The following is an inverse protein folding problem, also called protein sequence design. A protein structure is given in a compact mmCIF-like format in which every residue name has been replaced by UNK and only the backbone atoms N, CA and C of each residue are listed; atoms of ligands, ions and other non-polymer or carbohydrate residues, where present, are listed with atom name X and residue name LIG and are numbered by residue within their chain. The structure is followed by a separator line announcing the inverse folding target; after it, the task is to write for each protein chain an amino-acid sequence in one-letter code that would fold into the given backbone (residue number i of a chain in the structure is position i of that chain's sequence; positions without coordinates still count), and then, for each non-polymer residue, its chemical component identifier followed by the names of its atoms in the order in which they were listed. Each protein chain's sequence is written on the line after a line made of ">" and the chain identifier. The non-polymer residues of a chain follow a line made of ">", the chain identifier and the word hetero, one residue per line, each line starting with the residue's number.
data_IF_954674958431
#
_entry.id   IF_954674958431
#
_cell.length_a   1.000
_cell.length_b   1.000
_cell.length_c   1.000
_cell.angle_alpha   90.00
_cell.angle_beta   90.00
_cell.angle_gamma   90.00
#
_symmetry.space_group_name_H-M   'P 1'
#
loop_
_entity.id
_entity.type
_entity.pdbx_description
1 polymer ?
#
# COMPACT_ATOMS: atom_id res chain seq x y z
N UNK A 1 -58.18 -3.77 39.40
CA UNK A 1 -56.90 -4.37 38.71
C UNK A 1 -56.52 -4.17 37.44
N UNK A 2 -55.69 -3.36 37.19
CA UNK A 2 -54.93 -3.31 36.22
C UNK A 2 -53.31 -3.81 36.16
N UNK A 3 -53.12 -4.52 35.06
CA UNK A 3 -51.73 -5.09 34.91
C UNK A 3 -51.63 -6.27 33.72
N UNK A 4 -50.57 -5.54 32.98
CA UNK A 4 -50.15 -6.25 32.22
C UNK A 4 -50.54 -6.24 30.94
N UNK A 5 -49.74 -5.11 30.08
CA UNK A 5 -49.60 -5.69 28.14
C UNK A 5 -48.32 -4.63 28.24
N UNK A 6 -47.04 -4.77 27.93
CA UNK A 6 -45.69 -4.13 27.58
C UNK A 6 -44.78 -4.88 27.95
N UNK A 7 -44.04 -6.14 27.21
CA UNK A 7 -43.06 -6.29 26.84
C UNK A 7 -42.67 -7.63 25.94
N UNK A 8 -43.53 -7.50 24.51
CA UNK A 8 -42.96 -8.18 23.63
C UNK A 8 -42.26 -7.58 21.98
N UNK A 9 -42.52 -6.38 22.12
CA UNK A 9 -42.01 -5.81 21.05
C UNK A 9 -40.48 -5.06 20.35
N UNK A 10 -39.79 -5.56 21.43
CA UNK A 10 -38.15 -5.29 21.60
C UNK A 10 -37.48 -6.61 20.82
N UNK A 11 -37.99 -8.30 21.05
CA UNK A 11 -37.18 -9.08 20.31
C UNK A 11 -37.16 -9.22 18.82
N UNK A 12 -37.88 -8.53 18.00
CA UNK A 12 -38.50 -8.97 16.13
C UNK A 12 -37.14 -8.47 15.96
N UNK A 13 -36.88 -6.95 16.18
CA UNK A 13 -35.80 -6.25 15.57
C UNK A 13 -34.49 -6.44 15.24
N UNK A 14 -33.92 -7.63 16.19
CA UNK A 14 -32.31 -8.00 16.46
C UNK A 14 -32.81 -9.39 15.40
N UNK A 15 -33.39 -9.97 15.43
CA UNK A 15 -33.32 -11.44 14.01
C UNK A 15 -33.33 -10.90 12.66
N UNK A 16 -33.85 -10.06 12.36
CA UNK A 16 -33.97 -9.79 10.98
C UNK A 16 -32.66 -9.34 10.12
N UNK A 17 -32.14 -8.31 10.96
CA UNK A 17 -30.80 -7.86 10.56
C UNK A 17 -29.47 -9.03 10.51
N UNK A 18 -29.94 -10.05 11.45
CA UNK A 18 -28.55 -10.69 11.38
C UNK A 18 -28.96 -12.02 9.55
N UNK A 19 -30.19 -12.33 9.52
CA UNK A 19 -30.94 -13.38 8.87
C UNK A 19 -30.95 -12.63 7.05
N UNK A 20 -31.11 -11.23 7.24
CA UNK A 20 -30.63 -10.23 5.48
C UNK A 20 -28.79 -10.73 5.49
N UNK A 21 -28.18 -10.53 6.33
CA UNK A 21 -26.68 -10.19 5.77
C UNK A 21 -26.34 -11.86 5.73
N UNK A 22 -26.80 -12.59 6.24
CA UNK A 22 -25.84 -14.08 6.08
C UNK A 22 -26.59 -14.11 4.76
N UNK A 23 -27.83 -14.36 4.34
CA UNK A 23 -28.61 -14.48 2.65
C UNK A 23 -27.94 -13.84 2.12
N UNK A 24 -27.36 -12.34 1.98
CA UNK A 24 -26.72 -11.56 0.52
C UNK A 24 -25.44 -12.10 0.92
N UNK A 25 -24.40 -12.78 1.79
CA UNK A 25 -23.16 -13.65 1.64
C UNK A 25 -23.33 -14.92 1.42
N UNK A 26 -24.64 -15.68 1.62
CA UNK A 26 -24.38 -16.70 0.51
C UNK A 26 -24.68 -16.39 -0.64
N UNK A 27 -25.57 -15.77 -0.82
CA UNK A 27 -25.81 -15.33 -2.67
C UNK A 27 -24.71 -14.88 -3.40
N UNK A 28 -23.45 -14.05 -2.72
CA UNK A 28 -22.34 -13.58 -2.76
C UNK A 28 -21.33 -14.47 -3.64
N UNK A 29 -21.14 -15.68 -2.33
CA UNK A 29 -20.40 -17.03 -2.64
C UNK A 29 -20.71 -18.07 -3.90
N UNK A 30 -22.40 -18.05 -3.83
CA UNK A 30 -22.94 -18.84 -4.84
C UNK A 30 -22.82 -18.11 -6.34
N UNK A 31 -23.22 -16.70 -6.58
CA UNK A 31 -22.40 -15.90 -7.79
C UNK A 31 -21.26 -16.33 -7.71
N UNK A 32 -19.89 -15.84 -6.96
CA UNK A 32 -18.92 -16.30 -7.14
C UNK A 32 -17.99 -17.63 -7.89
N UNK A 33 -19.33 -18.91 -6.82
CA UNK A 33 -19.02 -20.21 -7.55
C UNK A 33 -18.98 -20.66 -8.71
N UNK A 34 -20.72 -20.09 -9.74
CA UNK A 34 -20.67 -19.93 -10.76
C UNK A 34 -19.42 -19.34 -11.67
N UNK A 35 -18.86 -18.18 -11.32
CA UNK A 35 -17.85 -17.81 -12.04
C UNK A 35 -16.61 -18.17 -11.99
N UNK A 36 -16.28 -19.18 -10.76
CA UNK A 36 -15.04 -19.65 -10.64
C UNK A 36 -13.85 -19.37 -11.11
N UNK A 37 -13.86 -17.80 -11.17
CA UNK A 37 -12.80 -17.13 -11.46
C UNK A 37 -12.56 -15.80 -11.12
N UNK A 38 -11.79 -14.97 -10.60
CA UNK A 38 -11.17 -13.54 -10.56
C UNK A 38 -9.74 -12.90 -11.33
N UNK A 39 -9.49 -12.33 -12.04
CA UNK A 39 -8.71 -11.86 -12.63
C UNK A 39 -8.22 -10.21 -11.48
N UNK A 40 -7.14 -10.69 -10.97
CA UNK A 40 -6.45 -9.58 -10.08
C UNK A 40 -5.23 -9.08 -10.83
N UNK A 41 -4.97 -7.97 -11.31
CA UNK A 41 -3.83 -6.92 -11.55
C UNK A 41 -3.25 -6.08 -10.10
N UNK A 42 -1.98 -6.47 -9.85
CA UNK A 42 -1.35 -6.03 -9.05
C UNK A 42 -0.39 -5.40 -9.39
N UNK A 43 0.24 -4.75 -8.56
CA UNK A 43 1.46 -3.71 -8.46
C UNK A 43 2.20 -4.10 -7.43
N UNK A 44 2.25 -4.81 -6.12
CA UNK A 44 2.69 -5.41 -5.42
C UNK A 44 3.70 -5.95 -5.67
N UNK A 45 4.77 -6.97 -5.12
CA UNK A 45 5.89 -7.88 -5.17
C UNK A 45 4.66 -8.89 -6.12
N UNK A 46 5.62 -9.82 -6.55
CA UNK A 46 4.85 -11.42 -6.81
C UNK A 46 4.56 -11.71 -5.89
N UNK A 47 6.01 -12.33 -5.23
CA UNK A 47 5.49 -13.20 -3.97
C UNK A 47 4.56 -13.20 -2.96
N UNK A 48 4.53 -11.82 -2.63
CA UNK A 48 3.29 -11.51 -2.04
C UNK A 48 1.64 -11.41 -2.45
N UNK A 49 1.68 -11.01 -3.77
CA UNK A 49 0.53 -11.45 -4.95
C UNK A 49 0.75 -12.86 -4.47
N UNK A 50 1.26 -13.83 -4.82
CA UNK A 50 0.76 -15.19 -4.64
C UNK A 50 0.93 -16.05 -3.43
N UNK A 51 1.30 -15.25 -2.25
CA UNK A 51 0.78 -16.22 -0.99
C UNK A 51 -0.34 -15.53 -0.76
N UNK A 52 -1.11 -14.04 -1.21
CA UNK A 52 -2.30 -13.27 -0.69
C UNK A 52 -3.57 -14.96 -1.69
N UNK A 53 -3.23 -14.79 -2.62
CA UNK A 53 -3.84 -15.34 -4.19
C UNK A 53 -4.18 -17.28 -3.79
N UNK A 54 -2.70 -17.52 -2.79
CA UNK A 54 -2.72 -19.01 -2.54
C UNK A 54 -4.08 -18.92 -1.06
N UNK A 55 -4.20 -18.09 -0.57
CA UNK A 55 -4.81 -18.10 0.76
C UNK A 55 -5.99 -17.76 0.64
N UNK A 56 -6.45 -16.92 -0.58
CA UNK A 56 -8.07 -16.77 -1.15
C UNK A 56 -8.26 -18.21 -1.40
N UNK A 57 -7.71 -18.95 -2.72
CA UNK A 57 -8.01 -19.92 -3.20
C UNK A 57 -8.15 -21.32 -1.89
N UNK A 58 -7.15 -21.59 -1.33
CA UNK A 58 -7.32 -22.40 0.13
C UNK A 58 -8.59 -22.28 0.73
N UNK A 59 -9.16 -21.01 0.55
CA UNK A 59 -10.46 -20.47 1.43
C UNK A 59 -11.57 -20.69 0.86
N UNK A 60 -11.21 -20.86 -0.59
CA UNK A 60 -12.60 -20.72 -2.00
C UNK A 60 -12.35 -21.40 -2.74
N UNK A 61 -11.80 -22.98 -2.82
CA UNK A 61 -11.18 -23.87 -3.32
C UNK A 61 -11.68 -23.82 -4.86
N UNK A 62 -13.36 -23.28 -5.07
CA UNK A 62 -13.79 -23.17 -6.54
C UNK A 62 -13.92 -22.33 -7.25
N UNK A 63 -12.57 -21.12 -6.74
CA UNK A 63 -12.65 -19.89 -7.42
C UNK A 63 -11.03 -19.97 -7.89
N UNK A 64 -10.47 -19.92 -9.32
CA UNK A 64 -9.67 -19.61 -10.02
C UNK A 64 -9.05 -17.81 -9.70
N UNK A 65 -7.60 -17.33 -9.05
CA UNK A 65 -6.80 -16.37 -9.27
C UNK A 65 -6.34 -16.11 -10.14
N UNK A 66 -6.63 -15.44 -11.64
CA UNK A 66 -5.75 -15.08 -12.49
C UNK A 66 -5.08 -13.51 -11.63
N UNK A 67 -3.80 -13.99 -11.15
CA UNK A 67 -2.89 -12.58 -11.03
C UNK A 67 -1.85 -12.37 -11.67
N UNK A 68 -1.96 -11.42 -12.38
CA UNK A 68 -0.82 -10.35 -13.20
C UNK A 68 -0.17 -9.80 -12.06
N UNK A 69 0.87 -9.37 -12.17
CA UNK A 69 1.82 -8.30 -11.67
C UNK A 69 2.09 -7.31 -12.95
N UNK A 70 1.43 -6.14 -12.72
CA UNK A 70 2.05 -4.74 -13.67
C UNK A 70 2.24 -3.78 -12.70
N UNK A 71 3.50 -3.41 -13.44
CA UNK A 71 3.99 -1.52 -12.80
C UNK A 71 2.53 -0.81 -12.89
N UNK A 72 2.52 0.10 -11.84
CA UNK A 72 1.66 1.11 -11.42
C UNK A 72 0.87 1.51 -12.80
N UNK A 73 2.41 2.40 -13.35
CA UNK A 73 1.90 3.24 -14.55
C UNK A 73 1.61 2.50 -15.59
N UNK A 74 2.34 1.06 -15.94
CA UNK A 74 1.61 0.37 -16.90
C UNK A 74 0.00 -0.26 -16.80
N UNK A 75 -0.06 -0.54 -15.64
CA UNK A 75 -1.61 -1.03 -15.21
C UNK A 75 -2.18 0.14 -15.51
N UNK A 76 -2.19 1.24 -15.42
CA UNK A 76 -3.38 2.38 -15.69
C UNK A 76 -3.38 2.74 -16.94
N UNK A 77 -2.50 2.36 -17.81
CA UNK A 77 -2.40 2.65 -19.34
C UNK A 77 -3.51 1.33 -19.84
N UNK A 78 -2.89 0.18 -19.38
CA UNK A 78 -3.80 -1.03 -19.60
C UNK A 78 -5.07 -0.78 -19.06
N UNK A 79 -5.88 -0.36 -18.41
CA UNK A 79 -7.05 -0.74 -17.32
C UNK A 79 -7.86 0.67 -18.07
N UNK A 80 -7.02 1.69 -18.51
CA UNK A 80 -7.78 2.94 -19.96
C UNK A 80 -7.79 2.39 -20.98
N UNK A 81 -6.91 1.32 -21.57
CA UNK A 81 -7.09 0.62 -23.02
C UNK A 81 -8.18 -0.05 -22.93
N UNK A 82 -8.31 -1.03 -21.85
CA UNK A 82 -9.13 -2.17 -22.06
C UNK A 82 -10.95 -1.60 -21.74
N UNK A 83 -10.83 -0.43 -21.22
CA UNK A 83 -12.41 0.21 -20.79
C UNK A 83 -12.59 1.02 -21.84
N UNK A 84 -11.92 1.72 -22.91
CA UNK A 84 -12.04 2.55 -24.00
C UNK A 84 -12.52 1.74 -25.17
N UNK A 85 -11.35 0.01 -25.05
CA UNK A 85 -11.66 -0.78 -26.48
C UNK A 85 -13.09 -1.53 -25.54
N UNK A 86 -13.93 -1.00 -24.48
CA UNK A 86 -14.92 -1.89 -24.04
C UNK A 86 -14.71 -3.85 -23.64
N UNK A 87 -13.52 -3.78 -23.55
CA UNK A 87 -12.59 -5.29 -23.09
C UNK A 87 -12.29 -5.30 -21.95
N UNK A 88 -13.38 -4.99 -20.83
CA UNK A 88 -12.60 -4.62 -19.50
C UNK A 88 -11.96 -6.64 -19.14
N UNK A 89 -11.04 -6.66 -18.69
CA UNK A 89 -10.61 -7.94 -17.82
C UNK A 89 -10.22 -8.11 -16.51
N UNK A 90 -9.69 -6.83 -15.96
CA UNK A 90 -9.40 -7.07 -14.28
C UNK A 90 -11.01 -7.11 -13.92
N UNK A 91 -11.07 -7.74 -13.06
CA UNK A 91 -12.18 -7.78 -12.20
C UNK A 91 -11.64 -6.81 -10.60
N UNK A 92 -10.64 -7.15 -9.87
CA UNK A 92 -9.73 -6.28 -8.67
C UNK A 92 -8.55 -5.80 -9.61
N UNK A 93 -8.33 -4.63 -8.87
CA UNK A 93 -6.98 -4.06 -9.10
C UNK A 93 -6.63 -3.67 -7.84
N UNK A 94 -5.27 -3.70 -7.29
CA UNK A 94 -4.27 -3.30 -6.63
C UNK A 94 -3.51 -2.83 -7.01
N UNK A 95 -3.19 -1.13 -6.93
CA UNK A 95 -2.29 -0.37 -7.27
C UNK A 95 -1.22 0.64 -6.17
N UNK A 96 -0.55 1.55 -6.33
CA UNK A 96 -0.16 2.39 -6.21
C UNK A 96 -0.80 3.44 -6.03
N UNK A 97 -0.68 4.34 -5.01
CA UNK A 97 -2.32 5.37 -4.47
C UNK A 97 -2.40 6.35 -5.36
N UNK A 98 -0.97 6.65 -6.06
CA UNK A 98 -0.96 8.17 -6.79
C UNK A 98 -1.49 7.32 -8.56
N UNK A 99 -1.07 6.35 -8.83
CA UNK A 99 -1.65 5.78 -9.61
C UNK A 99 -3.08 5.45 -9.79
N UNK A 100 -3.13 4.68 -8.54
CA UNK A 100 -4.92 4.64 -8.59
C UNK A 100 -5.73 5.55 -8.38
N UNK A 101 -5.37 6.61 -7.94
CA UNK A 101 -6.19 8.06 -7.85
C UNK A 101 -6.44 8.20 -9.55
N UNK A 102 -5.53 8.68 -10.12
CA UNK A 102 -5.60 8.34 -11.74
C UNK A 102 -6.29 7.59 -12.18
N UNK A 103 -6.36 6.93 -12.03
CA UNK A 103 -7.43 5.60 -13.00
C UNK A 103 -9.30 5.92 -12.07
N UNK A 104 -9.12 6.07 -10.65
CA UNK A 104 -10.57 6.22 -9.84
C UNK A 104 -11.05 7.71 -10.36
N UNK A 105 -9.89 8.70 -10.53
CA UNK A 105 -10.68 9.69 -11.43
C UNK A 105 -11.39 9.87 -13.01
N UNK A 106 -10.81 8.89 -13.41
CA UNK A 106 -11.15 8.24 -14.98
C UNK A 106 -13.02 7.54 -14.94
N UNK A 107 -13.40 7.13 -13.55
CA UNK A 107 -14.27 6.48 -13.50
C UNK A 107 -14.63 5.08 -13.35
N UNK A 108 -13.37 4.63 -13.72
CA UNK A 108 -12.97 3.05 -13.94
C UNK A 108 -13.30 1.99 -12.64
N UNK A 109 -13.45 2.33 -11.84
CA UNK A 109 -13.82 1.98 -10.48
C UNK A 109 -15.38 1.62 -10.17
N UNK A 110 -16.19 0.54 -9.93
CA UNK A 110 -17.18 0.17 -9.26
C UNK A 110 -17.53 0.64 -7.84
N UNK A 111 -18.21 0.90 -6.93
CA UNK A 111 -19.26 1.17 -6.14
C UNK A 111 -19.34 0.00 -5.04
N UNK A 112 -18.48 -0.27 -4.11
CA UNK A 112 -18.88 -1.57 -3.28
C UNK A 112 -18.37 -1.34 -1.86
N UNK A 113 -19.56 -1.25 -1.26
CA UNK A 113 -19.16 -1.77 0.13
C UNK A 113 -19.39 -2.92 1.13
N UNK A 114 -17.97 -2.94 0.90
CA UNK A 114 -17.48 -4.67 1.92
C UNK A 114 -18.15 -4.55 3.52
N UNK A 115 -18.01 -5.41 3.98
CA UNK A 115 -19.02 -5.77 5.21
C UNK A 115 -17.27 -5.45 5.88
N UNK A 116 -16.08 -6.02 5.58
CA UNK A 116 -14.88 -5.44 6.16
C UNK A 116 -14.48 -4.28 6.68
N UNK A 117 -14.84 -2.96 6.16
CA UNK A 117 -14.76 -1.70 5.49
C UNK A 117 -14.71 -1.43 7.13
N UNK A 118 -15.20 -1.39 8.38
CA UNK A 118 -16.11 -0.66 9.57
C UNK A 118 -14.54 -0.93 10.43
N UNK A 119 -13.87 -1.88 10.08
CA UNK A 119 -12.64 -2.23 10.79
C UNK A 119 -10.91 -1.37 10.32
N UNK A 120 -11.81 -0.44 9.30
CA UNK A 120 -10.39 0.40 8.79
C UNK A 120 -10.70 1.83 9.27
N UNK A 121 -9.46 2.68 9.44
CA UNK A 121 -9.83 4.16 9.44
C UNK A 121 -10.41 4.87 8.65
N UNK A 122 -10.98 5.75 9.14
CA UNK A 122 -11.71 6.82 7.87
C UNK A 122 -10.70 7.05 6.56
N UNK A 123 -9.39 7.34 7.35
CA UNK A 123 -8.48 7.95 6.03
C UNK A 123 -7.88 7.11 5.33
N UNK A 124 -8.92 5.50 5.47
CA UNK A 124 -7.86 4.38 4.67
C UNK A 124 -9.46 3.49 3.59
N UNK A 125 -10.25 4.45 3.73
CA UNK A 125 -11.35 4.29 2.76
C UNK A 125 -12.09 4.74 2.37
N UNK A 126 -12.89 4.96 0.93
CA UNK A 126 -13.42 6.16 0.23
C UNK A 126 -15.00 5.98 1.04
N UNK A 127 -15.51 7.45 1.10
CA UNK A 127 -17.11 7.34 1.66
C UNK A 127 -18.13 7.10 0.75
N UNK A 128 -17.69 6.77 -0.54
CA UNK A 128 -19.19 6.51 -1.83
C UNK A 128 -18.67 4.77 -2.05
N UNK A 129 -17.30 4.07 -1.37
CA UNK A 129 -17.36 2.72 -1.74
C UNK A 129 -16.49 2.05 -3.07
N UNK A 130 -15.81 3.15 -3.37
CA UNK A 130 -15.50 3.08 -4.26
C UNK A 130 -13.61 2.46 -4.70
N UNK A 131 -13.18 2.94 -3.23
CA UNK A 131 -11.68 1.87 -2.97
C UNK A 131 -11.96 1.82 -1.56
N UNK A 132 -10.48 0.88 -1.15
CA UNK A 132 -10.45 0.63 0.00
C UNK A 132 -8.17 0.96 0.10
N UNK A 133 -7.67 1.27 1.07
CA UNK A 133 -6.57 1.75 1.06
C UNK A 133 -6.07 0.18 2.28
N UNK A 134 -5.67 -1.21 1.83
CA UNK A 134 -5.94 -2.21 2.64
C UNK A 134 -4.14 -2.14 3.14
N UNK A 135 -2.94 -1.46 2.63
CA UNK A 135 -1.72 -1.76 2.98
C UNK A 135 -1.08 -0.67 2.02
N UNK A 136 0.11 -0.56 3.23
CA UNK A 136 1.04 0.21 2.70
C UNK A 136 2.65 -0.02 3.34
N UNK A 137 3.70 0.51 2.29
CA UNK A 137 4.93 0.32 2.64
C UNK A 137 5.66 0.86 3.09
N UNK A 138 6.35 0.79 4.27
CA UNK A 138 7.02 2.12 4.94
C UNK A 138 8.11 2.70 4.50
N UNK A 139 8.71 4.12 4.02
CA UNK A 139 9.56 4.54 3.77
C UNK A 139 10.78 4.43 4.96
N UNK A 140 11.82 4.18 4.97
CA UNK A 140 13.05 3.84 5.81
C UNK A 140 13.95 4.47 5.37
N UNK A 141 15.00 4.37 6.16
CA UNK A 141 16.63 4.78 5.63
C UNK A 141 16.89 3.17 5.90
N UNK A 142 17.82 2.67 4.73
CA UNK A 142 18.49 1.82 4.90
C UNK A 142 20.00 1.54 4.63
N UNK A 143 20.71 1.09 5.64
CA UNK A 143 22.09 0.66 5.78
C UNK A 143 22.89 -0.38 5.47
N UNK A 144 24.05 -0.35 5.23
CA UNK A 144 24.87 -1.56 4.74
C UNK A 144 25.58 -1.82 6.11
N UNK A 145 25.31 -2.63 7.41
CA UNK A 145 25.97 -3.08 8.86
C UNK A 145 27.37 -3.57 7.96
N UNK A 146 27.79 -3.72 7.27
CA UNK A 146 29.44 -3.30 7.36
C UNK A 146 30.43 -2.24 7.52
N UNK A 147 29.80 -1.05 6.71
CA UNK A 147 29.85 -0.28 6.50
C UNK A 147 29.41 1.25 7.49
N UNK A 148 28.66 0.78 8.23
CA UNK A 148 27.81 1.65 9.13
C UNK A 148 27.73 0.59 10.53
N UNK A 149 28.22 1.27 11.44
CA UNK A 149 27.69 0.24 12.51
C UNK A 149 26.75 0.92 13.24
N UNK A 150 26.11 0.00 13.57
CA UNK A 150 24.46 0.63 14.05
C UNK A 150 24.20 1.51 14.75
N UNK A 151 25.33 2.03 15.92
CA UNK A 151 25.64 3.27 16.85
C UNK A 151 26.05 4.42 15.67
N UNK A 152 26.23 4.22 14.64
CA UNK A 152 25.80 5.51 13.60
C UNK A 152 25.28 5.70 12.68
N UNK A 153 24.17 4.37 12.78
CA UNK A 153 22.95 5.03 11.93
C UNK A 153 22.23 5.91 11.61
N UNK A 154 22.20 6.41 10.98
CA UNK A 154 21.13 8.26 10.74
C UNK A 154 19.55 7.91 11.26
N UNK A 155 19.40 8.58 12.49
CA UNK A 155 18.14 8.53 13.42
C UNK A 155 16.99 8.93 12.36
N UNK A 156 17.08 10.08 11.12
CA UNK A 156 16.61 10.85 10.79
C UNK A 156 16.97 11.39 9.34
N UNK A 157 15.84 11.89 8.52
CA UNK A 157 16.46 12.16 7.05
C UNK A 157 17.46 13.38 6.86
N UNK A 158 17.14 14.13 8.27
CA UNK A 158 18.13 15.12 7.80
C UNK A 158 19.36 14.96 8.43
N UNK A 159 19.97 13.80 9.14
CA UNK A 159 21.31 13.24 9.82
C UNK A 159 21.83 12.94 8.45
N UNK A 160 21.23 12.72 7.36
CA UNK A 160 21.90 12.50 5.97
C UNK A 160 22.28 13.58 4.99
N UNK A 161 22.34 14.83 5.94
CA UNK A 161 22.92 15.95 5.28
C UNK A 161 23.87 16.20 5.76
N UNK A 162 24.60 15.63 6.73
CA UNK A 162 25.68 15.90 7.66
C UNK A 162 26.91 15.50 6.48
N UNK A 163 28.03 16.23 6.56
CA UNK A 163 29.14 15.63 5.82
C UNK A 163 30.07 14.14 5.42
N UNK A 164 29.75 13.90 7.05
CA UNK A 164 30.30 11.99 6.70
C UNK A 164 29.22 11.03 5.83
N UNK A 165 28.14 11.90 4.97
CA UNK A 165 27.44 10.91 4.09
C UNK A 165 27.41 11.78 2.54
N UNK A 166 28.43 12.30 2.21
CA UNK A 166 29.05 12.75 1.30
C UNK A 166 29.35 11.63 0.29
N UNK A 167 28.61 11.86 -0.81
CA UNK A 167 29.25 10.41 -1.84
C UNK A 167 28.31 8.97 -1.36
N UNK A 168 28.05 9.04 -0.30
CA UNK A 168 27.84 7.67 0.60
C UNK A 168 26.49 6.89 0.32
N UNK A 169 25.48 7.84 -0.40
CA UNK A 169 24.13 8.02 -0.75
C UNK A 169 23.14 7.19 -1.93
N UNK A 170 22.63 6.26 -1.73
CA UNK A 170 21.74 6.15 -3.08
C UNK A 170 20.43 6.37 -2.96
N UNK A 171 19.91 6.85 -3.91
CA UNK A 171 18.30 7.31 -3.91
C UNK A 171 17.60 6.89 -5.59
N UNK A 172 16.47 6.45 -5.55
CA UNK A 172 15.80 7.05 -6.54
C UNK A 172 15.37 8.08 -7.34
N UNK A 173 15.61 7.91 -8.56
CA UNK A 173 15.66 8.94 -9.54
C UNK A 173 13.76 9.69 -9.24
N UNK A 174 13.02 9.41 -8.48
CA UNK A 174 11.77 9.09 -8.75
C UNK A 174 10.85 9.40 -7.11
N UNK A 175 11.58 10.33 -6.15
CA UNK A 175 11.01 10.06 -4.75
C UNK A 175 10.21 11.30 -4.52
N UNK A 176 9.63 12.09 -5.79
CA UNK A 176 8.43 12.69 -5.75
C UNK A 176 7.52 12.61 -4.51
N UNK A 177 6.83 11.62 -4.77
CA UNK A 177 5.59 11.03 -3.63
C UNK A 177 6.63 11.26 -1.73
N UNK A 178 7.33 10.38 -1.84
CA UNK A 178 8.00 10.92 -0.56
C UNK A 178 7.97 12.60 -0.19
N UNK A 179 9.12 13.02 -1.18
CA UNK A 179 8.89 14.74 -0.79
C UNK A 179 7.59 15.34 -0.19
N UNK A 180 6.35 15.35 -1.13
CA UNK A 180 5.39 15.42 -1.54
C UNK A 180 4.83 14.92 0.55
N UNK A 181 4.98 13.85 0.95
CA UNK A 181 5.07 13.23 2.29
C UNK A 181 5.75 14.04 3.52
N UNK A 182 7.09 14.61 2.80
CA UNK A 182 7.78 15.23 4.11
C UNK A 182 7.08 16.71 4.15
N UNK A 183 6.86 17.40 2.38
CA UNK A 183 5.96 18.92 2.59
C UNK A 183 4.96 18.48 3.66
N UNK A 184 3.69 17.52 2.91
CA UNK A 184 2.84 16.86 4.00
C UNK A 184 2.89 17.57 5.55
N UNK A 185 4.17 17.02 6.04
CA UNK A 185 4.52 16.75 7.34
C UNK A 185 5.18 17.70 7.92
N UNK A 186 5.91 18.42 7.40
CA UNK A 186 6.88 19.32 7.97
C UNK A 186 6.45 21.11 7.78
N UNK A 187 5.57 21.23 6.54
CA UNK A 187 5.61 22.05 5.91
C UNK A 187 6.48 22.26 4.88
N UNK A 188 6.50 22.90 3.59
CA UNK A 188 6.91 23.22 2.31
C UNK A 188 8.49 23.79 3.21
N UNK A 189 8.26 25.03 3.35
CA UNK A 189 10.21 25.25 4.01
C UNK A 189 11.05 24.40 4.22
N UNK A 190 10.48 23.39 5.15
CA UNK A 190 11.45 22.64 6.18
C UNK A 190 11.57 21.75 5.17
N UNK A 191 10.63 20.95 4.33
CA UNK A 191 10.71 19.70 3.38
C UNK A 191 11.72 20.25 1.91
N UNK A 192 11.68 21.45 1.96
CA UNK A 192 12.72 21.99 0.80
C UNK A 192 13.89 22.45 1.19
N UNK A 193 14.36 22.97 2.64
CA UNK A 193 15.33 22.86 3.19
C UNK A 193 16.16 21.78 2.95
N UNK A 194 15.31 20.37 3.54
CA UNK A 194 16.18 19.37 3.43
C UNK A 194 16.46 18.84 2.30
N UNK A 195 15.50 18.89 1.56
CA UNK A 195 15.56 18.31 -0.49
C UNK A 195 16.59 19.13 -0.36
N UNK A 196 17.61 20.25 -0.66
CA UNK A 196 18.44 21.16 -1.08
C UNK A 196 19.80 21.10 0.17
N UNK A 197 19.43 20.55 1.12
CA UNK A 197 20.92 19.91 2.18
C UNK A 197 21.18 18.63 1.17
N UNK A 198 20.20 17.95 0.64
CA UNK A 198 20.51 16.57 0.25
C UNK A 198 21.05 16.60 -0.88
N UNK A 199 20.92 17.68 -2.21
CA UNK A 199 21.20 17.84 -3.03
C UNK A 199 22.24 18.24 -3.42
N UNK A 200 23.12 18.28 -2.05
CA UNK A 200 24.74 19.01 -1.48
C UNK A 200 25.54 17.44 -1.89
N UNK A 201 24.94 16.47 -1.49
CA UNK A 201 25.39 14.86 -0.74
C UNK A 201 26.23 14.21 -1.81
N UNK A 202 26.23 14.72 -3.18
CA UNK A 202 26.76 13.74 -4.34
C UNK A 202 26.00 12.80 -3.88
N UNK A 203 24.54 12.17 -3.88
CA UNK A 203 23.95 11.27 -4.16
C UNK A 203 24.06 10.46 -5.69
N UNK A 204 24.23 8.80 -5.87
CA UNK A 204 24.17 8.19 -6.63
C UNK A 204 22.98 8.38 -6.79
N UNK A 205 22.00 8.18 -8.39
CA UNK A 205 20.88 8.22 -8.41
C UNK A 205 20.37 6.92 -8.99
N UNK A 206 19.51 5.89 -9.37
CA UNK A 206 19.31 4.71 -9.87
C UNK A 206 17.56 4.59 -9.99
N UNK A 207 17.15 3.92 -10.57
CA UNK A 207 15.65 3.43 -10.85
C UNK A 207 15.45 2.21 -10.52
N UNK A 208 14.65 2.33 -9.26
CA UNK A 208 14.07 1.29 -8.54
C UNK A 208 14.37 0.76 -7.62
N UNK A 209 13.74 0.75 -6.33
CA UNK A 209 13.95 0.45 -5.01
C UNK A 209 14.22 -1.10 -4.40
N UNK A 210 14.43 -1.63 -4.95
CA UNK A 210 14.72 -2.97 -4.74
C UNK A 210 16.48 -2.77 -5.45
N UNK A 211 16.41 -2.48 -6.77
CA UNK A 211 18.31 -2.74 -7.08
C UNK A 211 19.04 -1.55 -6.02
N UNK A 212 18.25 0.19 -5.48
CA UNK A 212 19.32 0.20 -4.84
C UNK A 212 19.36 -0.28 -3.51
N UNK A 213 18.26 -1.37 -2.86
CA UNK A 213 19.21 -1.70 -1.49
C UNK A 213 20.26 -2.99 -1.98
N UNK A 214 19.47 -3.80 -3.02
CA UNK A 214 20.39 -4.94 -3.61
C UNK A 214 22.04 -4.21 -3.30
N UNK A 215 22.10 -2.91 -4.16
CA UNK A 215 23.39 -2.24 -4.22
C UNK A 215 24.29 -1.94 -2.68
N UNK A 216 23.43 -0.97 -2.10
CA UNK A 216 23.44 -0.90 -0.53
C UNK A 216 24.16 -2.14 -0.37
N UNK A 217 23.02 -3.77 0.42
CA UNK A 217 23.19 -4.82 0.63
C UNK A 217 24.97 -5.41 -0.18
N UNK A 218 25.05 -5.11 -1.30
CA UNK A 218 26.23 -5.34 -2.19
C UNK A 218 27.72 -4.43 -1.46
N UNK A 219 27.36 -3.15 -0.72
CA UNK A 219 28.63 -2.03 -0.33
C UNK A 219 28.81 -1.38 -1.41
N UNK A 220 28.23 -1.19 -2.28
CA UNK A 220 28.41 -0.26 -3.71
C UNK A 220 28.41 1.19 -2.92
N UNK A 221 27.61 1.65 -1.92
CA UNK A 221 27.20 2.99 -1.03
C UNK A 221 26.34 2.54 0.22
N UNK A 222 27.12 3.54 1.22
CA UNK A 222 26.20 2.79 2.67
C UNK A 222 24.75 3.07 3.12
N UNK A 223 24.57 3.85 2.31
CA UNK A 223 22.94 3.99 2.80
C UNK A 223 21.95 4.20 1.25
N UNK A 224 20.67 3.58 1.33
CA UNK A 224 19.36 4.55 0.62
C UNK A 224 18.92 5.30 1.47
N UNK A 225 18.57 6.48 0.77
CA UNK A 225 17.73 7.63 1.91
C UNK A 225 16.63 7.65 1.71
N UNK A 226 15.92 6.75 0.68
CA UNK A 226 14.62 5.84 0.99
C UNK A 226 14.24 4.77 0.13
N UNK A 227 14.23 3.99 1.28
CA UNK A 227 13.78 2.27 0.83
C UNK A 227 12.54 1.86 1.72
N UNK A 228 11.99 0.94 0.95
CA UNK A 228 10.90 -0.22 1.49
C UNK A 228 11.26 -1.06 2.49
N UNK A 229 10.61 -0.31 3.94
CA UNK A 229 10.97 -1.42 4.75
C UNK A 229 10.80 -3.29 4.43
N UNK A 230 10.03 -3.27 3.77
CA UNK A 230 9.60 -5.14 3.60
C UNK A 230 10.45 -5.80 2.32
N UNK A 231 11.08 -4.40 1.33
CA UNK A 231 12.33 -4.93 0.68
C UNK A 231 13.34 -5.25 1.65
N UNK A 232 13.31 -4.51 2.88
CA UNK A 232 14.83 -4.77 3.38
C UNK A 232 14.88 -6.07 4.09
N UNK A 233 13.47 -5.97 4.77
CA UNK A 233 13.39 -7.32 5.52
C UNK A 233 13.63 -8.53 5.02
N UNK A 234 12.93 -8.55 3.60
CA UNK A 234 13.10 -9.64 2.97
C UNK A 234 14.79 -10.07 2.03
N UNK A 235 15.96 -9.01 2.06
CA UNK A 235 16.87 -9.38 2.07
C UNK A 235 17.70 -9.69 3.46
N UNK A 236 17.00 -8.87 4.70
CA UNK A 236 18.02 -9.68 5.86
C UNK A 236 17.48 -11.11 6.00
N UNK A 237 16.25 -11.33 5.58
CA UNK A 237 16.19 -12.82 5.83
C UNK A 237 16.91 -13.52 4.94
N UNK A 238 17.63 -13.21 3.56
CA UNK A 238 18.27 -13.85 2.82
C UNK A 238 20.27 -13.64 3.63
N UNK A 239 19.79 -13.04 4.63
CA UNK A 239 21.22 -12.77 5.93
C UNK A 239 22.07 -12.20 4.46
N UNK A 240 21.38 -10.88 3.79
CA UNK A 240 22.41 -10.04 3.55
C UNK A 240 22.18 -8.82 4.87
N UNK A 241 24.10 -7.88 4.36
CA UNK A 241 24.46 -7.32 5.81
C UNK A 241 23.47 -5.53 5.23
N UNK A 242 22.43 -5.72 5.51
CA UNK A 242 21.59 -4.63 5.22
C UNK A 242 20.66 -4.33 6.47
N UNK A 243 20.41 -3.26 7.30
CA UNK A 243 19.72 -2.81 8.04
C UNK A 243 18.85 -1.79 7.88
N UNK A 244 17.10 -1.61 8.34
CA UNK A 244 16.70 -0.36 8.32
C UNK A 244 16.63 0.69 9.57
N UNK A 245 15.94 1.68 9.45
CA UNK A 245 15.56 2.54 10.80
C UNK A 245 14.77 3.23 10.29
N UNK A 246 13.41 3.33 10.93
CA UNK A 246 12.26 4.30 10.79
C UNK A 246 12.92 5.66 11.71
N UNK A 247 12.62 6.65 10.39
CA UNK A 247 12.89 7.74 10.27
C UNK A 247 11.14 8.21 10.30
N UNK A 248 11.39 9.64 11.35
CA UNK A 248 10.35 10.56 11.55
C UNK A 248 10.20 11.55 10.03
N UNK A 249 9.11 11.51 9.69
CA UNK A 249 7.64 11.20 9.61
C UNK A 249 8.43 9.56 8.42
N UNK A 250 7.27 8.24 9.32
CA UNK A 250 7.01 7.26 8.39
C UNK A 250 6.17 7.38 8.18
N UNK A 251 6.73 7.75 6.45
CA UNK A 251 5.42 7.93 5.22
C UNK A 251 5.21 6.55 4.88
N UNK A 252 3.87 6.21 5.17
CA UNK A 252 3.26 5.15 3.95
C UNK A 252 2.71 5.45 3.07
N UNK A 253 3.67 5.22 1.78
CA UNK A 253 2.70 4.47 0.65
C UNK A 253 2.01 3.55 0.61
N UNK A 254 0.56 4.36 0.41
CA UNK A 254 -0.45 3.54 0.42
C UNK A 254 -0.91 2.94 -0.66
N UNK A 255 -1.25 1.72 -0.69
CA UNK A 255 -2.02 0.66 -2.13
C UNK A 255 -3.50 0.68 -2.59
N UNK A 256 -4.45 1.34 -3.30
CA UNK A 256 -5.50 1.60 -3.47
C UNK A 256 -5.85 0.14 -3.90
N UNK A 257 -7.02 -0.71 -3.09
CA UNK A 257 -7.88 -1.57 -3.99
C UNK A 257 -9.15 -1.11 -4.29
N UNK A 258 -9.62 -1.92 -5.61
CA UNK A 258 -10.82 -1.62 -6.16
C UNK A 258 -11.39 -2.57 -6.89
N UNK A 259 -13.15 -2.85 -7.18
CA UNK A 259 -13.50 -3.56 -7.74
C UNK A 259 -13.22 -3.03 -9.18
N UNK A 260 -12.82 -3.08 -10.22
CA UNK A 260 -13.21 -2.74 -11.41
C UNK A 260 -14.68 -2.50 -12.17
N UNK A 261 -14.93 -1.17 -12.72
CA UNK A 261 -16.24 -1.25 -12.78
C UNK A 261 -16.54 -2.12 -14.97
N UNK A 262 -17.37 -2.52 -14.40
CA UNK A 262 -18.15 -3.92 -15.61
C UNK A 262 -16.89 -5.08 -15.48
N UNK A 263 -16.87 -5.63 -14.43
CA UNK A 263 -15.78 -7.01 -14.30
C UNK A 263 -16.66 -7.69 -14.48
N UNK A 264 -15.75 -8.78 -15.45
CA UNK A 264 -16.44 -9.73 -16.04
C UNK A 264 -17.20 -10.86 -15.09
N UNK A 265 -16.54 -11.01 -13.72
CA UNK A 265 -16.11 -11.69 -12.55
C UNK A 265 -17.19 -10.51 -11.09
N UNK A 266 -17.73 -10.30 -11.24
CA UNK A 266 -18.61 -9.21 -10.39
C UNK A 266 -18.23 -9.84 -8.99
N UNK A 267 -19.34 -11.46 -8.88
CA UNK A 267 -19.36 -11.73 -7.54
C UNK A 267 -18.00 -11.71 -6.86
N UNK A 268 -17.32 -12.74 -7.75
CA UNK A 268 -15.50 -13.55 -7.50
C UNK A 268 -15.22 -12.41 -7.45
N UNK A 269 -15.10 -10.76 -7.70
CA UNK A 269 -14.55 -9.78 -7.65
C UNK A 269 -14.66 -9.39 -6.17
N UNK A 270 -15.88 -9.33 -5.76
CA UNK A 270 -16.41 -8.90 -4.21
C UNK A 270 -15.83 -9.30 -3.44
N UNK A 271 -15.62 -11.09 -4.19
CA UNK A 271 -15.33 -12.01 -2.68
C UNK A 271 -14.18 -11.81 -2.31
N UNK A 272 -13.06 -11.70 -3.67
CA UNK A 272 -12.18 -11.71 -3.34
C UNK A 272 -11.42 -10.28 -3.09
N UNK A 273 -12.01 -9.36 -2.92
CA UNK A 273 -12.12 -7.79 -2.81
C UNK A 273 -11.71 -8.07 -0.57
N UNK A 274 -13.42 -8.57 -0.50
CA UNK A 274 -13.90 -8.49 0.96
C UNK A 274 -12.12 -9.64 1.67
N UNK A 275 -12.03 -10.77 0.64
CA UNK A 275 -11.37 -11.37 1.91
C UNK A 275 -9.85 -10.45 1.69
N UNK A 276 -9.49 -9.73 0.77
CA UNK A 276 -8.08 -8.99 0.72
C UNK A 276 -8.73 -8.17 2.02
N UNK A 277 -9.74 -8.14 2.48
CA UNK A 277 -9.70 -6.77 3.53
C UNK A 277 -10.28 -7.48 5.10
N UNK A 278 -10.42 -8.87 4.55
CA UNK A 278 -10.64 -9.48 6.36
C UNK A 278 -9.42 -10.00 6.91
N UNK A 279 -9.83 -9.92 8.06
CA UNK A 279 -8.94 -10.21 9.31
C UNK A 279 -7.86 -11.18 8.71
N UNK A 280 -8.27 -12.26 8.05
CA UNK A 280 -7.29 -13.31 7.51
C UNK A 280 -6.40 -13.10 6.23
N UNK A 281 -7.20 -12.10 5.24
CA UNK A 281 -6.19 -11.61 3.61
C UNK A 281 -5.50 -10.70 4.74
N UNK A 282 -5.56 -9.61 5.69
CA UNK A 282 -4.31 -9.14 6.21
C UNK A 282 -3.46 -8.90 6.86
N UNK A 283 -3.91 -10.58 7.83
CA UNK A 283 -2.89 -11.39 8.28
C UNK A 283 -1.88 -11.94 7.63
N UNK A 284 -2.32 -12.52 6.23
CA UNK A 284 -1.28 -12.79 5.08
C UNK A 284 -0.68 -11.34 4.70
N UNK A 285 -1.15 -10.16 4.39
CA UNK A 285 -0.20 -9.37 4.12
C UNK A 285 -0.06 -8.55 4.87
N UNK A 286 0.25 -7.93 6.14
CA UNK A 286 0.99 -7.96 7.48
C UNK A 286 2.46 -9.17 7.29
N UNK A 287 2.53 -10.62 7.62
CA UNK A 287 3.03 -11.47 7.07
C UNK A 287 3.98 -11.18 6.43
N UNK A 288 3.53 -11.00 4.71
CA UNK A 288 4.45 -9.92 3.53
C UNK A 288 5.38 -8.69 4.16
N UNK A 289 5.25 -8.33 5.20
CA UNK A 289 5.89 -7.34 5.38
C UNK A 289 5.18 -6.22 5.11
N UNK A 290 3.71 -5.86 5.24
CA UNK A 290 3.20 -4.36 4.71
C UNK A 290 2.75 -4.33 6.20
N UNK A 291 2.48 -2.43 5.90
CA UNK A 291 1.69 -2.00 7.38
C UNK A 291 0.46 -2.24 6.49
N UNK A 292 -0.63 -3.24 7.98
CA UNK A 292 -2.09 -2.82 7.82
C UNK A 292 -2.12 -1.80 8.23
N UNK A 293 -3.74 -1.06 7.88
CA UNK A 293 -4.35 -0.39 9.10
C UNK A 293 -5.58 -1.02 9.33
N UNK A 294 -5.58 -1.82 8.87
CA UNK A 294 -7.02 -2.88 10.02
C UNK A 294 -6.88 -2.93 11.46
N UNK A 295 -7.51 -2.15 12.38
CA UNK A 295 -7.35 -1.99 13.95
C UNK A 295 -7.11 -2.90 14.79
N UNK A 296 -8.26 -4.13 14.09
CA UNK A 296 -7.86 -5.56 14.86
C UNK A 296 -6.39 -6.78 14.13
N UNK A 297 -5.58 -6.11 13.48
CA UNK A 297 -4.66 -7.20 13.13
C UNK A 297 -3.00 -6.11 13.54
N UNK A 298 -2.46 -7.36 13.60
CA UNK A 298 -0.93 -6.36 14.27
C UNK A 298 -0.22 -6.26 12.95
N UNK A 299 0.06 -5.52 12.38
CA UNK A 299 1.54 -4.65 11.76
C UNK A 299 3.28 -5.29 12.02
N UNK A 300 3.62 -6.62 11.81
CA UNK A 300 4.87 -6.35 12.81
C UNK A 300 5.91 -5.90 12.12
N UNK A 301 5.87 -5.45 11.08
CA UNK A 301 6.93 -4.16 10.67
C UNK A 301 6.80 -3.23 11.53
N UNK A 302 6.17 -2.56 12.42
CA UNK A 302 5.95 -1.65 13.36
C UNK A 302 6.37 -2.23 14.87
N UNK A 303 7.02 -3.27 15.13
CA UNK A 303 7.63 -4.01 16.69
C UNK A 303 9.28 -3.63 15.68
N UNK A 304 9.71 -3.69 14.28
CA UNK A 304 10.99 -2.95 14.23
C UNK A 304 11.39 -2.02 14.17
N UNK A 305 10.36 -1.03 13.93
CA UNK A 305 10.41 0.35 13.65
C UNK A 305 10.40 0.95 15.53
N UNK A 306 10.49 2.64 15.69
CA UNK A 306 11.25 2.87 16.80
C UNK A 306 10.00 2.93 17.72
N UNK A 307 9.84 2.94 19.13
CA UNK A 307 8.76 3.09 20.15
C UNK A 307 7.73 4.29 19.74
N UNK A 308 6.88 4.15 19.60
CA UNK A 308 6.07 5.23 18.95
C UNK A 308 5.84 6.19 17.28
N UNK A 309 6.09 4.76 16.71
CA UNK A 309 6.46 5.39 15.12
C UNK A 309 4.82 5.34 14.31
N UNK A 310 4.44 6.30 14.64
CA UNK A 310 2.90 6.83 13.77
C UNK A 310 2.98 6.61 12.08
N UNK A 311 2.77 5.70 11.55
CA UNK A 311 2.51 5.68 9.88
C UNK A 311 1.28 6.92 9.30
N UNK A 312 2.15 7.78 8.92
CA UNK A 312 1.79 8.63 8.14
C UNK A 312 1.00 8.33 6.54
N UNK A 313 -0.23 8.19 6.32
CA UNK A 313 -0.78 7.55 5.08
C UNK A 313 -0.35 8.64 4.28
N UNK A 314 0.36 8.19 3.21
CA UNK A 314 0.07 9.67 1.64
C UNK A 314 -0.88 9.81 1.28
N UNK A 315 -1.53 10.73 1.47
CA UNK A 315 -3.41 11.58 0.56
C UNK A 315 -3.29 10.89 -0.65
N UNK A 316 -3.84 9.95 -1.04
CA UNK A 316 -4.13 9.89 -2.57
C UNK A 316 -4.20 10.70 -3.57
N UNK A 317 -5.46 12.12 -2.63
CA UNK A 317 -5.49 13.35 -3.30
C UNK A 317 -4.46 13.94 -3.70
N UNK A 318 -3.14 14.02 -3.64
CA UNK A 318 -1.58 14.78 -3.59
C UNK A 318 -1.36 14.04 -5.17
N UNK A 319 -1.99 13.08 -5.92
CA UNK A 319 -1.93 12.84 -6.91
C UNK A 319 -2.04 13.72 -7.88
N UNK A 320 -3.28 14.28 -7.73
CA UNK A 320 -3.57 15.80 -8.13
C UNK A 320 -2.82 16.54 -8.42
N UNK A 321 -1.44 16.83 -7.48
CA UNK A 321 -0.67 17.66 -8.16
C UNK A 321 0.87 16.79 -8.69
N UNK A 322 0.88 15.51 -8.38
CA UNK A 322 1.93 14.84 -9.10
C UNK A 322 2.70 15.19 -9.98
N UNK A 323 2.46 16.02 -11.06
CA UNK A 323 3.44 16.33 -12.00
C UNK A 323 4.25 17.84 -11.33
N UNK A 324 3.50 18.74 -10.68
CA UNK A 324 4.09 19.70 -9.94
C UNK A 324 5.17 18.96 -9.03
N UNK A 325 5.14 17.87 -7.80
CA UNK A 325 6.04 17.37 -7.08
C UNK A 325 7.21 16.58 -8.19
N UNK A 326 7.13 16.25 -8.98
CA UNK A 326 7.51 15.19 -9.71
C UNK A 326 8.91 16.19 -10.68
N UNK A 327 8.34 17.23 -10.98
CA UNK A 327 9.08 18.42 -11.55
C UNK A 327 9.82 19.46 -10.38
N UNK A 328 9.59 19.10 -9.49
CA UNK A 328 9.78 20.26 -8.60
C UNK A 328 11.48 19.42 -7.42
N UNK A 329 10.75 18.31 -7.43
CA UNK A 329 11.81 17.14 -7.05
C UNK A 329 13.20 17.17 -8.29
N UNK A 330 12.54 16.54 -9.07
CA UNK A 330 13.75 16.99 -10.41
C UNK A 330 14.63 18.44 -10.46
N UNK A 331 14.17 19.08 -10.30
CA UNK A 331 14.42 20.71 -9.94
C UNK A 331 15.55 20.60 -9.14
N UNK A 332 15.38 20.79 -7.78
CA UNK A 332 15.85 20.33 -6.85
C UNK A 332 16.98 19.63 -6.38
N UNK A 333 17.04 18.25 -6.74
CA UNK A 333 17.57 17.44 -6.58
C UNK A 333 18.74 17.66 -8.01
N UNK A 334 18.74 18.53 -8.72
CA UNK A 334 19.19 18.68 -10.39
C UNK A 334 19.38 17.03 -11.08
N UNK A 335 18.21 17.01 -11.18
CA UNK A 335 18.24 15.71 -12.29
C UNK A 335 17.54 16.32 -13.53
N UNK A 336 18.09 16.03 -14.63
CA UNK A 336 17.58 16.44 -16.11
C UNK A 336 16.48 15.72 -16.68
#
# INVERSE_FOLDING_TARGET
>A
MKRQFSSILAVITLSLGSIGRSASAQSLIDGAKKEGQVVFYASMEAVSAQRITAAFEKKYPFIKVDATRIGSERMTTRLVAEAQGRKVRADVVQQSGFDFYGVFQKGLFDSYFSPERSAFPAEYRDEKGFWMMPAATLNVIAYNKKMVASADAPKSFFDLTEPRWKGQLLMDENESKWMAGMIQYYGEAKAMDLMRKLATQEIQFRTGHTLLQTLVAAGERAVVVVAFANGVDRLKKDSAPIEWVSAEPAIGLTFGLAVVKDAPHPNAARLFHDFLLSREGQEVIAAAGYYVPRTDVASPILKEAAPKTKVIPLPMTLAARYNEYYQTYRKVMGLK
#
